data_IF_451069237563
#
_entry.id   IF_451069237563
#
_cell.length_a   1.000
_cell.length_b   1.000
_cell.length_c   1.000
_cell.angle_alpha   90.00
_cell.angle_beta   90.00
_cell.angle_gamma   90.00
#
_symmetry.space_group_name_H-M   'P 1'
#
loop_
_entity.id
_entity.type
_entity.pdbx_description
1 polymer ?
#
# COMPACT_ATOMS: atom_id res chain seq x y z
N UNK A 1 -33.43 -5.15 28.65
CA UNK A 1 -34.66 -4.86 28.06
C UNK A 1 -34.91 -5.68 26.69
N UNK A 2 -36.00 -6.59 26.82
CA UNK A 2 -36.27 -6.88 25.82
C UNK A 2 -36.66 -6.61 24.00
N UNK A 3 -37.11 -5.24 24.49
CA UNK A 3 -37.54 -4.36 23.33
C UNK A 3 -36.75 -3.37 22.56
N UNK A 4 -35.63 -3.52 22.74
CA UNK A 4 -34.25 -2.55 22.64
C UNK A 4 -33.77 -3.52 21.57
N UNK A 5 -33.65 -4.80 21.21
CA UNK A 5 -32.81 -5.46 20.22
C UNK A 5 -33.58 -5.23 18.99
N UNK A 6 -32.72 -4.46 18.01
CA UNK A 6 -32.70 -4.24 16.87
C UNK A 6 -33.03 -5.12 15.60
N UNK A 7 -32.54 -6.85 16.20
CA UNK A 7 -32.76 -7.97 15.33
C UNK A 7 -31.95 -8.13 14.48
N UNK A 8 -30.71 -7.27 15.21
CA UNK A 8 -29.39 -7.19 13.82
C UNK A 8 -28.73 -7.90 14.83
N UNK A 9 -27.96 -9.39 13.95
CA UNK A 9 -26.89 -10.41 14.52
C UNK A 9 -25.65 -10.01 14.96
N UNK A 10 -25.34 -8.19 14.73
CA UNK A 10 -24.34 -7.74 15.52
C UNK A 10 -24.75 -6.76 16.05
N UNK A 11 -25.23 -7.21 17.48
CA UNK A 11 -25.41 -6.25 18.53
C UNK A 11 -24.21 -6.20 19.28
N UNK A 12 -23.93 -4.46 19.51
CA UNK A 12 -22.78 -4.13 20.67
C UNK A 12 -22.36 -2.76 21.13
N UNK A 13 -21.91 -2.38 21.86
CA UNK A 13 -21.43 -1.26 22.39
C UNK A 13 -19.96 -0.33 21.26
N UNK A 14 -20.36 0.95 21.12
CA UNK A 14 -19.16 1.35 20.20
C UNK A 14 -18.83 2.26 20.92
N UNK A 15 -17.21 2.57 21.13
CA UNK A 15 -16.89 3.41 21.99
C UNK A 15 -15.57 4.49 21.28
N UNK A 16 -16.35 6.09 20.42
CA UNK A 16 -15.33 6.22 19.44
C UNK A 16 -14.49 7.44 20.43
N UNK A 17 -13.01 7.22 19.90
CA UNK A 17 -12.70 8.77 20.48
C UNK A 17 -12.12 9.54 19.44
N UNK A 18 -12.41 10.51 19.30
CA UNK A 18 -12.20 11.97 18.97
C UNK A 18 -10.81 12.90 19.37
N UNK A 19 -9.80 12.55 18.50
CA UNK A 19 -8.47 13.56 18.90
C UNK A 19 -8.70 14.24 17.90
N UNK A 20 -8.84 15.83 18.76
CA UNK A 20 -8.55 17.24 17.64
C UNK A 20 -6.76 16.98 17.29
N UNK A 21 -6.37 17.32 15.97
CA UNK A 21 -5.44 17.34 15.29
C UNK A 21 -5.49 19.13 15.31
N UNK A 22 -4.17 19.89 15.36
CA UNK A 22 -3.72 21.04 15.78
C UNK A 22 -2.62 21.52 14.66
N UNK A 23 -2.55 22.70 14.15
CA UNK A 23 -1.20 23.19 13.71
C UNK A 23 0.56 22.77 14.36
N UNK A 24 0.18 22.31 15.82
CA UNK A 24 1.17 21.81 16.66
C UNK A 24 1.53 20.14 16.46
N UNK A 25 0.59 19.52 15.91
CA UNK A 25 0.63 18.24 15.61
C UNK A 25 1.27 18.26 13.95
N UNK A 26 1.43 19.14 13.18
CA UNK A 26 2.05 19.22 11.78
C UNK A 26 2.99 18.18 11.15
N UNK A 27 4.41 18.57 12.14
CA UNK A 27 5.47 17.56 12.26
C UNK A 27 5.21 16.56 12.64
N UNK A 28 4.33 15.91 13.37
CA UNK A 28 3.45 14.26 13.62
C UNK A 28 3.49 13.64 12.70
N UNK A 29 2.30 14.31 12.04
CA UNK A 29 2.11 13.82 11.15
C UNK A 29 2.56 13.69 10.00
N UNK A 30 3.92 14.85 9.59
CA UNK A 30 4.52 14.87 8.70
C UNK A 30 5.13 13.60 9.19
N UNK A 31 5.87 12.92 9.76
CA UNK A 31 6.21 11.38 10.08
C UNK A 31 6.00 10.56 10.14
N UNK A 32 4.26 10.87 10.32
CA UNK A 32 3.41 9.51 9.82
C UNK A 32 3.78 9.22 8.60
N UNK A 33 3.27 10.05 7.73
CA UNK A 33 3.15 9.93 6.11
C UNK A 33 4.21 9.67 5.72
N UNK A 34 5.76 9.96 6.13
CA UNK A 34 6.67 9.68 5.07
C UNK A 34 7.22 8.37 6.17
N UNK A 35 6.55 7.93 7.19
CA UNK A 35 6.86 6.78 7.56
C UNK A 35 8.31 6.78 8.44
N UNK A 36 8.71 7.71 8.69
CA UNK A 36 10.32 8.26 9.38
C UNK A 36 9.46 7.65 11.12
N UNK A 37 8.80 6.49 10.98
CA UNK A 37 8.34 6.44 12.37
C UNK A 37 7.41 5.10 12.75
N UNK A 38 8.24 4.45 13.34
CA UNK A 38 7.09 2.81 13.53
C UNK A 38 5.57 2.57 14.56
N UNK A 39 5.63 3.19 15.20
CA UNK A 39 4.15 3.19 15.71
C UNK A 39 3.74 4.24 16.16
N UNK A 40 2.45 4.33 16.09
CA UNK A 40 1.89 5.63 16.72
C UNK A 40 1.11 5.28 17.81
N UNK A 41 0.46 6.21 18.80
CA UNK A 41 -0.07 5.58 20.33
C UNK A 41 -1.00 7.08 20.36
N UNK A 42 -2.27 6.56 20.91
CA UNK A 42 -3.29 7.60 21.11
C UNK A 42 -3.85 7.23 22.34
N UNK A 43 -4.07 8.13 23.10
CA UNK A 43 -4.57 8.52 24.28
C UNK A 43 -5.54 9.58 24.55
N UNK A 44 -6.00 9.66 25.72
CA UNK A 44 -6.84 11.34 26.22
C UNK A 44 -5.71 12.63 26.06
N UNK A 45 -4.31 12.15 25.93
CA UNK A 45 -3.66 13.13 26.17
C UNK A 45 -3.32 14.18 24.28
N UNK A 46 -3.90 13.07 23.52
CA UNK A 46 -3.41 13.14 22.03
C UNK A 46 -2.46 11.89 21.31
N UNK A 47 -1.99 12.34 19.81
CA UNK A 47 -0.81 11.29 19.28
C UNK A 47 0.02 11.38 19.91
N UNK A 48 0.87 10.50 19.85
CA UNK A 48 1.94 10.41 20.28
C UNK A 48 2.68 9.44 19.18
N UNK A 49 4.25 9.90 19.18
CA UNK A 49 4.87 8.57 18.39
C UNK A 49 6.26 8.03 19.14
N UNK A 50 5.82 6.56 18.78
CA UNK A 50 6.42 5.46 19.41
C UNK A 50 7.10 4.93 18.78
N UNK A 51 8.17 3.85 19.23
CA UNK A 51 9.08 2.77 18.61
C UNK A 51 8.15 1.09 18.99
N UNK A 52 7.77 0.50 18.58
CA UNK A 52 8.01 -0.75 18.32
C UNK A 52 6.76 -1.23 19.31
N UNK A 53 5.74 -0.88 18.51
CA UNK A 53 4.17 -1.28 19.46
C UNK A 53 3.68 -2.24 18.58
N UNK A 54 3.29 -3.15 18.81
CA UNK A 54 1.97 -4.44 18.77
C UNK A 54 0.46 -3.28 18.36
N UNK A 55 -0.50 -3.49 17.68
CA UNK A 55 -1.87 -3.19 17.62
C UNK A 55 -2.18 -3.84 19.04
N UNK A 56 -3.17 -2.89 19.84
CA UNK A 56 -3.70 -2.96 21.00
C UNK A 56 -4.54 -1.75 21.35
N UNK A 57 -5.72 -1.82 22.48
CA UNK A 57 -6.20 -1.51 23.14
C UNK A 57 -6.00 -1.72 24.53
N UNK A 58 -5.73 -0.95 25.42
CA UNK A 58 -5.55 -0.77 27.24
C UNK A 58 -6.67 0.18 27.02
N UNK A 59 -8.33 -0.70 27.92
CA UNK A 59 -9.03 0.96 28.03
C UNK A 59 -9.59 0.32 29.57
N UNK A 60 -9.43 1.24 30.71
CA UNK A 60 -9.89 1.36 31.79
C UNK A 60 -10.97 2.32 32.12
N UNK A 61 -11.04 3.81 31.45
CA UNK A 61 -12.13 4.25 31.34
C UNK A 61 -11.98 5.19 30.29
N UNK A 62 -12.78 5.78 30.35
CA UNK A 62 -13.03 7.35 29.32
C UNK A 62 -11.75 8.01 29.57
N UNK A 63 -11.37 8.54 30.35
CA UNK A 63 -10.36 9.37 30.52
C UNK A 63 -8.74 8.45 30.77
N UNK A 64 -9.13 7.29 30.82
CA UNK A 64 -7.91 6.05 31.08
C UNK A 64 -7.82 5.46 29.61
N UNK A 65 -7.12 5.72 28.77
CA UNK A 65 -7.22 4.42 27.63
C UNK A 65 -5.71 4.72 27.07
N UNK A 66 -5.55 3.46 26.46
CA UNK A 66 -4.11 4.26 25.56
C UNK A 66 -4.40 2.78 24.31
N UNK A 67 -4.44 3.42 22.94
CA UNK A 67 -4.00 2.68 21.50
C UNK A 67 -3.16 2.87 20.83
N UNK A 68 -2.46 1.62 20.35
CA UNK A 68 -0.96 1.91 19.60
C UNK A 68 -1.59 0.79 18.71
N UNK A 69 -0.79 1.46 17.46
CA UNK A 69 -0.53 0.69 16.30
C UNK A 69 0.49 1.06 15.29
N UNK A 70 1.36 -0.12 14.85
CA UNK A 70 2.26 0.03 13.79
C UNK A 70 2.08 1.06 12.84
N UNK A 71 2.57 2.16 12.30
CA UNK A 71 2.63 2.96 10.97
C UNK A 71 3.10 2.00 9.50
N UNK A 72 1.64 1.31 9.14
CA UNK A 72 1.94 -0.10 7.74
C UNK A 72 2.13 0.90 6.97
N UNK A 73 3.33 1.07 5.82
CA UNK A 73 3.54 1.63 4.57
C UNK A 73 2.83 0.89 4.19
N UNK A 74 1.55 1.53 3.10
CA UNK A 74 1.29 1.02 2.34
C UNK A 74 1.89 0.01 1.29
N UNK A 75 1.72 -1.19 0.60
CA UNK A 75 3.02 -2.17 0.41
C UNK A 75 2.79 -1.61 -1.44
N UNK A 76 3.87 -1.40 -1.87
CA UNK A 76 4.42 -1.27 -3.12
C UNK A 76 3.83 -2.31 -3.86
N UNK A 77 3.25 -2.25 -5.20
CA UNK A 77 3.90 -3.42 -6.31
C UNK A 77 3.87 -2.79 -7.32
N UNK A 78 5.31 -3.55 -8.32
CA UNK A 78 5.33 -2.75 -9.59
C UNK A 78 4.72 -3.59 -10.59
N UNK A 79 4.10 -2.82 -11.55
CA UNK A 79 3.72 -3.59 -12.96
C UNK A 79 4.05 -3.47 -13.94
N UNK A 80 4.91 -4.45 -14.55
CA UNK A 80 5.91 -4.01 -15.70
C UNK A 80 5.30 -4.97 -17.19
N UNK A 81 4.35 -3.98 -17.84
CA UNK A 81 3.35 -4.46 -19.17
C UNK A 81 2.15 -3.51 -18.81
N UNK A 82 1.70 -2.54 -19.29
CA UNK A 82 0.46 -1.82 -19.15
C UNK A 82 -0.69 -2.36 -19.91
N UNK A 83 -0.69 -3.72 -20.31
CA UNK A 83 -1.84 -3.92 -21.48
C UNK A 83 -3.58 -4.57 -20.30
N UNK A 84 -4.09 -4.91 -20.92
CA UNK A 84 -5.42 -5.06 -20.41
C UNK A 84 -5.45 -5.53 -19.05
N UNK A 85 -4.35 -6.64 -19.27
CA UNK A 85 -4.28 -7.77 -17.41
C UNK A 85 -3.75 -6.83 -16.92
N UNK A 86 -3.01 -6.02 -16.72
CA UNK A 86 -2.53 -4.82 -15.91
C UNK A 86 -3.01 -4.42 -15.52
N UNK A 87 -4.57 -3.94 -16.70
CA UNK A 87 -5.11 -2.65 -16.04
C UNK A 87 -6.38 -3.40 -14.71
N UNK A 88 -6.48 -4.68 -15.03
CA UNK A 88 -7.69 -5.45 -14.26
C UNK A 88 -6.82 -6.10 -12.56
N UNK A 89 -5.29 -6.30 -12.93
CA UNK A 89 -4.24 -6.40 -11.84
C UNK A 89 -4.04 -5.15 -11.48
N UNK A 90 -3.92 -3.44 -11.60
CA UNK A 90 -4.50 -2.51 -10.99
C UNK A 90 -5.81 -2.52 -10.25
N UNK A 91 -6.80 -2.67 -10.57
CA UNK A 91 -7.86 -2.58 -9.98
C UNK A 91 -8.16 -3.36 -8.59
N UNK A 92 -7.57 -4.66 -9.12
CA UNK A 92 -7.50 -5.45 -7.64
C UNK A 92 -6.52 -5.04 -6.80
N UNK A 93 -5.55 -4.70 -7.45
CA UNK A 93 -4.35 -4.40 -5.91
C UNK A 93 -4.85 -2.75 -5.21
N UNK A 94 -5.69 -2.06 -6.18
CA UNK A 94 -6.06 -0.83 -5.35
C UNK A 94 -7.12 -1.32 -4.39
N UNK A 95 -7.65 -2.07 -4.88
CA UNK A 95 -8.84 -2.53 -3.46
C UNK A 95 -8.05 -3.00 -3.20
N UNK A 96 -6.79 -3.33 -2.88
CA UNK A 96 -6.32 -4.53 -1.38
C UNK A 96 -5.26 -3.43 -0.66
N UNK A 97 -5.12 -2.13 -1.53
CA UNK A 97 -4.71 -1.05 -0.82
C UNK A 97 -3.14 -1.22 -0.67
N UNK A 98 -2.59 -1.49 -1.95
CA UNK A 98 -1.40 -1.02 -2.58
C UNK A 98 -1.16 0.21 -3.28
N UNK A 99 0.16 0.39 -3.27
CA UNK A 99 0.54 1.64 -4.09
C UNK A 99 0.85 1.12 -4.95
N UNK A 100 0.61 1.56 -6.42
CA UNK A 100 1.10 0.73 -7.68
C UNK A 100 1.45 1.49 -8.88
N UNK A 101 2.73 0.94 -9.19
CA UNK A 101 4.01 1.81 -9.89
C UNK A 101 3.89 0.81 -11.60
N UNK A 102 3.21 1.50 -12.39
CA UNK A 102 2.96 0.99 -13.84
C UNK A 102 3.95 1.08 -14.58
N UNK A 103 4.36 0.00 -15.49
CA UNK A 103 5.66 0.24 -16.52
C UNK A 103 5.16 0.16 -17.73
N UNK A 104 5.32 0.56 -19.00
CA UNK A 104 5.41 -0.10 -20.49
C UNK A 104 6.66 0.88 -21.27
N UNK A 105 6.93 0.43 -22.40
CA UNK A 105 7.83 1.25 -23.05
C UNK A 105 7.11 1.16 -24.85
N UNK A 106 5.80 1.20 -24.17
CA UNK A 106 4.81 1.97 -25.55
C UNK A 106 4.07 3.24 -25.49
N UNK A 107 4.95 4.26 -25.81
CA UNK A 107 4.05 5.67 -25.33
C UNK A 107 2.40 5.34 -25.68
N UNK A 108 2.21 6.10 -25.55
CA UNK A 108 0.42 6.56 -25.88
C UNK A 108 -0.58 5.03 -25.42
N UNK A 109 -0.24 3.99 -24.83
CA UNK A 109 -1.47 3.27 -24.62
C UNK A 109 -2.42 3.53 -23.94
N UNK A 110 -3.76 3.33 -24.60
CA UNK A 110 -4.59 3.38 -24.07
C UNK A 110 -5.31 2.97 -22.74
N UNK A 111 -4.86 1.74 -22.53
CA UNK A 111 -4.73 0.78 -21.04
C UNK A 111 -4.20 1.68 -19.88
N UNK A 112 -2.81 1.83 -20.54
CA UNK A 112 -2.30 2.84 -19.32
C UNK A 112 -2.83 4.49 -18.85
N UNK A 113 -3.51 5.02 -19.87
CA UNK A 113 -4.10 6.62 -20.06
C UNK A 113 -5.41 6.17 -19.23
N UNK A 114 -5.82 5.21 -19.14
CA UNK A 114 -7.18 5.05 -18.95
C UNK A 114 -7.50 4.68 -17.16
N UNK A 115 -5.90 4.20 -17.08
CA UNK A 115 -5.87 3.07 -15.81
C UNK A 115 -5.92 4.16 -14.46
N UNK A 116 -6.79 4.43 -13.89
CA UNK A 116 -7.04 5.23 -12.73
C UNK A 116 -6.30 4.85 -11.50
N UNK A 117 -6.01 3.77 -11.30
CA UNK A 117 -6.33 2.67 -10.11
C UNK A 117 -4.31 3.01 -9.43
N UNK A 118 -3.37 3.40 -11.18
CA UNK A 118 -2.02 3.29 -11.00
C UNK A 118 -1.99 4.58 -10.43
N UNK A 119 -0.93 4.79 -9.28
CA UNK A 119 -0.27 5.93 -8.17
C UNK A 119 0.82 6.76 -9.42
N UNK A 120 1.52 5.81 -9.84
CA UNK A 120 2.70 6.29 -10.71
C UNK A 120 2.46 5.47 -12.01
N UNK A 121 2.68 6.26 -13.27
CA UNK A 121 2.84 5.34 -14.50
C UNK A 121 4.43 6.11 -15.00
N UNK A 122 5.21 5.14 -15.85
CA UNK A 122 6.19 5.18 -16.18
C UNK A 122 6.36 4.55 -17.76
N UNK A 123 6.69 5.52 -18.58
CA UNK A 123 7.05 4.69 -20.22
C UNK A 123 8.75 4.99 -19.68
N UNK A 124 8.73 3.51 -20.10
CA UNK A 124 10.73 2.63 -20.18
C UNK A 124 11.01 2.39 -20.92
N UNK A 125 12.50 1.87 -21.08
CA UNK A 125 12.97 1.46 -21.98
C UNK A 125 13.26 0.27 -21.33
N UNK A 126 12.95 -1.05 -21.50
CA UNK A 126 12.93 -2.27 -20.77
C UNK A 126 14.29 -3.36 -20.94
N UNK A 127 15.56 -2.58 -21.74
CA UNK A 127 16.52 -3.13 -21.56
C UNK A 127 17.28 -2.05 -20.20
N UNK A 128 16.97 -1.32 -20.01
CA UNK A 128 17.35 -0.91 -18.65
C UNK A 128 16.45 -0.45 -17.73
N UNK A 129 15.34 -1.44 -17.54
CA UNK A 129 14.53 -1.14 -16.45
C UNK A 129 14.75 -1.34 -14.85
N UNK A 130 16.18 -2.05 -14.42
CA UNK A 130 17.06 -2.23 -13.69
C UNK A 130 17.15 -0.61 -12.51
N UNK A 131 17.10 0.15 -13.35
CA UNK A 131 17.36 1.60 -12.78
C UNK A 131 16.09 2.22 -12.18
N UNK A 132 15.24 1.59 -12.59
CA UNK A 132 14.04 2.30 -11.41
C UNK A 132 13.56 1.23 -10.47
N UNK A 133 14.53 0.25 -9.74
CA UNK A 133 14.10 -0.82 -8.82
C UNK A 133 15.42 -0.67 -7.81
N UNK A 134 15.39 0.06 -6.73
CA UNK A 134 16.57 1.04 -5.88
C UNK A 134 15.82 0.60 -4.77
N UNK A 135 16.14 -0.29 -3.37
CA UNK A 135 15.79 -0.55 -2.30
C UNK A 135 14.47 -1.39 -2.20
N UNK A 136 14.05 -2.36 -3.18
CA UNK A 136 12.49 -2.90 -3.21
C UNK A 136 13.09 -4.06 -2.37
N UNK A 137 13.32 -4.45 -1.76
CA UNK A 137 13.52 -5.80 -0.51
C UNK A 137 11.70 -5.90 -0.17
N UNK A 138 10.59 -5.06 -0.01
CA UNK A 138 9.57 -5.56 0.95
C UNK A 138 8.79 -4.50 -0.39
N UNK A 139 9.08 -4.69 -1.48
CA UNK A 139 8.26 -4.79 -2.74
C UNK A 139 7.96 -5.67 -3.30
N UNK A 140 6.72 -5.78 -4.29
CA UNK A 140 6.29 -7.03 -5.30
C UNK A 140 6.16 -6.17 -6.47
N UNK A 141 6.71 -7.55 -7.37
CA UNK A 141 6.74 -7.26 -9.03
C UNK A 141 6.27 -8.25 -9.71
N UNK A 142 5.67 -7.58 -11.10
CA UNK A 142 4.83 -8.59 -11.90
C UNK A 142 4.52 -8.28 -13.09
N UNK A 143 5.60 -8.98 -13.47
CA UNK A 143 6.00 -8.81 -15.23
C UNK A 143 5.06 -9.78 -16.16
N UNK A 144 4.42 -8.67 -17.07
CA UNK A 144 3.18 -9.46 -17.80
C UNK A 144 3.64 -8.91 -19.19
N UNK A 145 4.55 -8.39 -19.53
CA UNK A 145 4.72 -7.32 -20.98
C UNK A 145 4.12 -8.24 -22.39
N UNK A 146 3.88 -7.64 -23.41
CA UNK A 146 3.74 -8.10 -24.85
C UNK A 146 4.34 -9.70 -25.08
N UNK A 147 5.16 -10.04 -24.56
CA UNK A 147 5.71 -11.73 -25.04
C UNK A 147 6.80 -11.51 -24.79
N UNK A 148 7.10 -13.46 -24.97
CA UNK A 148 8.51 -13.70 -24.57
C UNK A 148 9.77 -13.32 -24.04
N UNK A 149 10.03 -12.66 -25.51
CA UNK A 149 11.19 -11.97 -25.80
C UNK A 149 11.38 -10.89 -24.61
N UNK A 150 10.35 -9.70 -24.39
CA UNK A 150 10.33 -8.80 -23.45
C UNK A 150 10.28 -9.04 -21.98
N UNK A 151 9.29 -9.99 -21.54
CA UNK A 151 9.63 -10.51 -20.12
C UNK A 151 10.76 -11.29 -20.19
N UNK A 152 11.57 -11.79 -20.97
CA UNK A 152 13.09 -12.51 -20.68
C UNK A 152 13.69 -11.43 -20.69
N UNK A 153 13.83 -10.57 -21.19
CA UNK A 153 14.31 -9.12 -20.71
C UNK A 153 14.34 -8.07 -19.91
N UNK A 154 13.11 -8.26 -18.95
CA UNK A 154 13.48 -7.73 -18.06
C UNK A 154 13.39 -8.56 -16.72
N UNK A 155 12.94 -9.60 -17.14
CA UNK A 155 13.08 -10.80 -15.76
C UNK A 155 14.63 -11.11 -15.70
N UNK A 156 15.37 -11.43 -16.65
CA UNK A 156 16.41 -11.42 -16.63
C UNK A 156 17.52 -10.06 -15.65
N UNK A 157 17.20 -8.89 -15.82
CA UNK A 157 17.27 -7.58 -14.94
C UNK A 157 16.61 -7.45 -13.65
N UNK A 158 15.73 -7.84 -13.24
CA UNK A 158 14.84 -7.97 -12.05
C UNK A 158 15.41 -9.46 -11.34
N UNK A 159 15.92 -10.23 -11.68
CA UNK A 159 16.22 -11.36 -10.91
C UNK A 159 17.50 -11.40 -9.70
N UNK A 160 18.35 -10.29 -10.19
CA UNK A 160 19.21 -9.65 -9.00
C UNK A 160 18.80 -9.06 -7.97
N UNK A 161 17.82 -8.63 -8.31
CA UNK A 161 16.62 -7.60 -7.16
C UNK A 161 16.09 -8.12 -6.10
N UNK A 162 16.51 -7.83 -4.71
CA UNK A 162 16.21 -8.57 -3.60
C UNK A 162 14.34 -8.23 -3.66
N UNK A 163 12.95 -8.21 -4.79
CA UNK A 163 11.78 -8.24 -4.35
C UNK A 163 11.28 -9.22 -3.23
N UNK A 164 10.39 -8.65 -2.40
CA UNK A 164 9.02 -9.50 -1.83
C UNK A 164 8.59 -10.51 -2.26
N UNK A 165 8.25 -10.41 -3.05
CA UNK A 165 7.82 -11.22 -4.86
C UNK A 165 8.24 -10.43 -5.87
N UNK A 166 8.63 -11.65 -6.75
CA UNK A 166 8.63 -11.37 -8.07
C UNK A 166 8.30 -12.60 -9.23
N UNK A 167 6.72 -11.94 -9.54
CA UNK A 167 5.81 -12.71 -10.43
C UNK A 167 6.33 -12.70 -12.40
N UNK A 168 6.18 -13.71 -12.66
CA UNK A 168 5.69 -13.95 -14.53
C UNK A 168 5.02 -14.37 -14.92
N UNK A 169 3.78 -13.75 -15.67
CA UNK A 169 2.60 -14.09 -16.26
C UNK A 169 3.50 -14.38 -17.71
N UNK A 170 2.90 -15.67 -17.93
CA UNK A 170 3.39 -16.87 -19.32
C UNK A 170 2.01 -17.18 -19.86
N UNK A 171 2.20 -17.53 -21.02
CA UNK A 171 1.41 -18.56 -21.43
C UNK A 171 2.17 -19.52 -21.78
N UNK A 172 1.55 -20.27 -21.59
CA UNK A 172 1.99 -22.23 -21.98
C UNK A 172 2.01 -22.24 -23.19
#
# INVERSE_FOLDING_TARGET
HANDQSGMICSGNQLNAFIPLTSADKETIEKIIEAEVESIQLSPKGLQLIHGAATGLQFNSEKDWLYSEPVIQQPVIHIIGGGHVAFALSELMHFLGFYIKLYDDRPGLNTIAANSFACEKYIVNYDSIDNYFIDVENEYAVIMTIGYRTDKTVLKQLLEKSFFYLGLLGSQ
#
